data_IF_667268506747
#
_entry.id   IF_667268506747
#
_cell.length_a   1.000
_cell.length_b   1.000
_cell.length_c   1.000
_cell.angle_alpha   90.00
_cell.angle_beta   90.00
_cell.angle_gamma   90.00
#
_symmetry.space_group_name_H-M   'P 1'
#
loop_
_entity.id
_entity.type
_entity.pdbx_description
1 polymer ?
#
# COMPACT_ATOMS: atom_id res chain seq x y z
N UNK A 1 30.98 28.37 -6.65
CA UNK A 1 30.35 26.98 -5.79
C UNK A 1 28.50 27.10 -6.08
N UNK A 2 28.31 26.10 -6.40
CA UNK A 2 26.98 25.62 -6.33
C UNK A 2 26.41 25.40 -4.74
N UNK A 3 25.33 26.15 -4.54
CA UNK A 3 24.54 25.64 -3.36
C UNK A 3 24.08 24.21 -3.09
N UNK A 4 23.98 23.93 -1.99
CA UNK A 4 23.56 22.44 -1.88
C UNK A 4 22.37 22.26 -0.79
N UNK A 5 21.31 22.26 -1.12
CA UNK A 5 20.05 22.48 0.24
C UNK A 5 19.60 20.54 0.43
N UNK A 6 19.69 20.55 1.31
CA UNK A 6 19.40 19.30 1.31
C UNK A 6 17.65 19.36 2.37
N UNK A 7 16.88 18.53 2.10
CA UNK A 7 15.55 17.86 2.31
C UNK A 7 15.21 17.09 2.39
N UNK A 8 14.50 16.71 3.84
CA UNK A 8 13.96 15.61 4.35
C UNK A 8 12.24 15.51 3.87
N UNK A 9 12.11 14.53 3.23
CA UNK A 9 10.62 14.09 2.62
C UNK A 9 10.21 13.18 3.49
N UNK A 10 9.60 13.76 4.58
CA UNK A 10 8.56 12.54 4.94
C UNK A 10 7.28 12.60 4.66
N UNK A 11 6.78 11.02 4.42
CA UNK A 11 5.67 10.75 3.89
C UNK A 11 4.79 9.63 4.64
N UNK A 12 5.39 9.65 6.19
CA UNK A 12 4.16 9.07 6.99
C UNK A 12 2.76 9.83 7.75
N UNK A 13 2.01 8.61 7.86
CA UNK A 13 0.98 9.31 8.07
C UNK A 13 0.38 9.77 9.67
N UNK A 14 1.39 9.62 10.35
CA UNK A 14 1.59 10.57 11.73
C UNK A 14 1.95 11.55 11.36
N UNK A 15 1.41 12.68 12.04
CA UNK A 15 2.84 13.94 11.96
C UNK A 15 4.11 13.53 12.19
N UNK A 16 5.27 14.61 11.87
CA UNK A 16 6.34 14.28 11.99
C UNK A 16 6.58 14.97 13.72
N UNK A 17 7.05 14.08 14.39
CA UNK A 17 7.35 14.17 16.02
C UNK A 17 9.02 14.34 16.05
N UNK A 18 9.59 14.04 15.20
CA UNK A 18 11.36 14.18 15.77
C UNK A 18 12.23 15.54 15.24
N UNK A 19 12.99 15.25 15.82
CA UNK A 19 13.80 16.93 15.89
C UNK A 19 13.61 17.74 14.55
N UNK A 20 13.78 18.94 14.28
CA UNK A 20 13.89 20.14 13.13
C UNK A 20 14.75 20.65 12.95
N UNK A 21 16.37 20.68 14.05
CA UNK A 21 17.52 20.87 14.09
C UNK A 21 18.01 20.20 14.83
N UNK A 22 19.58 20.20 14.54
CA UNK A 22 20.77 19.70 15.45
C UNK A 22 20.58 19.57 16.74
N UNK A 23 20.08 20.83 17.19
CA UNK A 23 20.24 21.03 18.84
C UNK A 23 19.03 20.28 20.08
N UNK A 24 18.10 19.68 18.79
CA UNK A 24 16.99 19.39 19.59
C UNK A 24 17.18 17.67 19.11
N UNK A 25 18.06 17.34 18.07
CA UNK A 25 18.46 16.19 18.34
C UNK A 25 19.30 15.42 19.48
N UNK A 26 20.01 16.44 19.74
CA UNK A 26 21.28 16.03 20.53
C UNK A 26 20.57 16.12 22.10
N UNK A 27 19.18 17.24 22.32
CA UNK A 27 18.79 16.80 23.31
C UNK A 27 19.65 17.63 24.22
N UNK A 28 20.46 18.83 24.24
CA UNK A 28 21.25 18.97 24.54
C UNK A 28 21.32 19.46 26.41
N UNK A 29 21.15 18.50 27.32
CA UNK A 29 21.26 18.68 28.52
C UNK A 29 22.40 18.68 29.38
N UNK A 30 22.05 20.40 30.04
CA UNK A 30 23.54 20.96 30.60
C UNK A 30 22.93 22.32 31.19
N UNK A 31 24.22 22.86 32.25
CA UNK A 31 23.65 24.21 32.00
C UNK A 31 23.69 25.61 31.18
N UNK A 32 22.80 26.55 31.69
CA UNK A 32 23.12 27.71 30.54
C UNK A 32 24.21 28.06 30.03
N UNK A 33 25.46 27.49 30.87
CA UNK A 33 26.92 28.57 30.66
C UNK A 33 27.64 27.25 29.71
N UNK A 34 27.48 25.76 29.50
CA UNK A 34 27.79 24.70 28.95
C UNK A 34 27.04 24.60 27.30
N UNK A 35 25.95 25.02 27.53
CA UNK A 35 24.94 25.31 26.05
C UNK A 35 25.76 27.01 25.39
N UNK A 36 26.32 27.54 25.75
CA UNK A 36 26.54 28.89 25.41
C UNK A 36 27.74 28.60 25.51
N UNK A 37 28.62 27.60 25.43
CA UNK A 37 29.90 27.07 25.01
C UNK A 37 29.74 26.37 24.06
N UNK A 38 29.02 25.50 23.97
CA UNK A 38 28.77 24.47 22.80
C UNK A 38 28.35 25.02 21.88
N UNK A 39 27.30 25.98 21.57
CA UNK A 39 26.67 26.88 20.43
C UNK A 39 28.05 27.75 19.92
N UNK A 40 29.22 28.01 20.45
CA UNK A 40 29.97 28.64 19.53
C UNK A 40 31.02 27.95 18.75
N UNK A 41 30.91 26.42 18.91
CA UNK A 41 31.58 25.21 18.04
C UNK A 41 30.76 24.44 17.31
N UNK A 42 29.19 24.27 17.64
CA UNK A 42 28.41 23.75 17.06
C UNK A 42 27.77 24.05 16.48
N UNK A 43 27.45 24.64 14.98
CA UNK A 43 26.32 25.31 14.62
C UNK A 43 24.54 24.64 14.47
N UNK A 44 24.12 25.33 14.93
CA UNK A 44 22.63 24.86 15.28
C UNK A 44 21.97 24.50 13.42
N UNK A 45 22.51 23.17 12.70
CA UNK A 45 22.15 22.96 11.09
C UNK A 45 20.38 22.44 11.14
N UNK A 46 19.30 23.37 10.52
CA UNK A 46 18.12 23.59 10.37
C UNK A 46 18.00 22.31 9.30
N UNK A 47 17.34 21.34 9.69
CA UNK A 47 16.32 20.22 9.04
C UNK A 47 15.38 21.34 8.17
N UNK A 48 15.32 20.83 7.04
CA UNK A 48 14.21 21.43 6.09
C UNK A 48 13.24 20.42 5.58
N UNK A 49 12.51 20.00 6.78
CA UNK A 49 11.20 18.80 6.75
C UNK A 49 10.14 19.50 5.95
N UNK A 50 9.68 18.52 4.70
CA UNK A 50 8.67 18.83 4.34
C UNK A 50 7.95 17.15 4.64
N UNK A 51 6.36 18.01 5.23
CA UNK A 51 5.70 16.47 5.67
C UNK A 51 4.60 16.86 4.47
N UNK A 52 4.81 15.62 3.69
CA UNK A 52 4.00 15.74 2.65
C UNK A 52 2.34 15.34 2.51
N UNK A 53 2.03 14.83 3.67
CA UNK A 53 0.39 14.65 3.47
C UNK A 53 -0.52 16.44 4.04
N UNK A 54 0.90 16.77 4.97
CA UNK A 54 -0.11 18.03 5.26
C UNK A 54 0.44 19.28 4.83
N UNK A 55 1.40 18.75 3.47
CA UNK A 55 1.70 19.98 2.72
C UNK A 55 0.81 21.53 2.06
N UNK A 56 1.29 22.49 2.37
CA UNK A 56 -0.15 23.53 2.02
C UNK A 56 0.34 24.33 0.33
N UNK A 57 -0.44 24.76 -0.57
CA UNK A 57 -0.29 24.85 -1.38
C UNK A 57 0.45 24.02 -2.40
N UNK A 58 -0.48 22.86 -2.73
CA UNK A 58 0.16 21.77 -3.86
C UNK A 58 0.24 22.33 -5.08
N UNK A 59 -0.98 22.78 -5.57
CA UNK A 59 -0.83 23.73 -6.79
C UNK A 59 0.63 24.49 -7.18
N UNK A 60 1.27 24.96 -6.22
CA UNK A 60 2.34 24.91 -6.62
C UNK A 60 3.81 24.17 -7.35
N UNK A 61 3.15 22.94 -7.34
CA UNK A 61 3.70 22.03 -7.97
C UNK A 61 3.74 21.28 -9.23
N UNK A 62 4.82 20.78 -10.02
CA UNK A 62 4.30 20.10 -11.15
C UNK A 62 3.22 19.23 -10.61
N UNK A 63 2.29 19.47 -12.15
CA UNK A 63 1.32 18.60 -12.07
C UNK A 63 1.02 17.08 -12.00
N UNK A 64 2.23 16.00 -12.05
CA UNK A 64 2.24 14.98 -11.33
C UNK A 64 2.66 14.58 -9.93
N UNK A 65 3.56 15.89 -9.51
CA UNK A 65 4.15 15.61 -8.14
C UNK A 65 2.63 16.48 -7.22
N UNK A 66 1.64 17.23 -7.75
CA UNK A 66 0.97 17.46 -7.19
C UNK A 66 -0.30 16.56 -7.23
N UNK A 67 -0.83 15.88 -7.74
CA UNK A 67 -1.51 14.41 -8.30
C UNK A 67 -1.20 13.38 -7.08
N UNK A 68 0.65 13.36 -6.84
CA UNK A 68 0.73 12.38 -5.95
C UNK A 68 1.20 12.70 -4.33
N UNK A 69 1.10 13.99 -3.95
CA UNK A 69 1.20 14.88 -2.88
C UNK A 69 -0.42 14.99 -2.88
N UNK A 70 -1.53 15.28 -3.53
CA UNK A 70 -2.62 14.80 -3.07
C UNK A 70 -3.28 13.63 -2.62
N UNK A 71 -3.16 12.31 -3.49
CA UNK A 71 -3.07 11.23 -3.19
C UNK A 71 -2.95 11.35 -1.79
N UNK A 72 -1.16 10.67 -1.25
CA UNK A 72 -0.47 11.34 -0.05
C UNK A 72 -1.45 11.67 1.23
N UNK A 73 -2.56 12.91 1.03
CA UNK A 73 -3.33 13.18 2.10
C UNK A 73 -4.47 12.35 2.17
N UNK A 74 -5.17 11.69 0.84
CA UNK A 74 -6.23 10.95 1.11
C UNK A 74 -5.92 9.69 1.14
N UNK A 75 -4.77 9.00 1.71
CA UNK A 75 -4.07 7.80 1.66
C UNK A 75 -5.14 6.62 2.78
N UNK A 76 -5.88 7.23 3.55
CA UNK A 76 -6.12 7.02 4.37
C UNK A 76 -8.05 6.77 4.64
N UNK A 77 -8.63 7.70 3.22
CA UNK A 77 -9.55 7.85 3.41
C UNK A 77 -10.17 7.68 2.05
N UNK A 78 -10.70 6.46 1.73
CA UNK A 78 -11.37 5.59 0.66
C UNK A 78 -12.25 6.20 -0.05
N UNK A 79 -13.07 7.14 0.66
CA UNK A 79 -14.53 8.16 -0.25
C UNK A 79 -13.50 9.38 -0.88
N UNK A 80 -12.49 9.84 0.13
CA UNK A 80 -12.19 11.06 -0.80
C UNK A 80 -10.77 10.81 -1.86
N UNK A 81 -10.24 9.91 -1.66
CA UNK A 81 -9.37 9.26 -2.78
C UNK A 81 -9.95 8.95 -3.74
N UNK A 82 -11.07 7.74 -3.67
CA UNK A 82 -12.16 7.99 -4.70
C UNK A 82 -12.62 8.92 -5.62
N UNK A 83 -12.89 9.87 -4.80
CA UNK A 83 -13.91 10.91 -5.57
C UNK A 83 -12.77 11.80 -6.31
N UNK A 84 -11.53 11.65 -5.50
CA UNK A 84 -9.87 12.50 -6.24
C UNK A 84 -9.80 11.59 -7.63
N UNK A 85 -9.66 10.30 -7.62
CA UNK A 85 -9.51 9.89 -8.78
C UNK A 85 -10.49 9.67 -10.00
N UNK A 86 -11.84 10.10 -9.47
CA UNK A 86 -12.44 10.53 -10.32
C UNK A 86 -12.82 11.31 -11.03
N UNK A 87 -12.36 12.50 -10.05
CA UNK A 87 -12.50 13.88 -10.83
C UNK A 87 -11.01 14.34 -11.63
N UNK A 88 -9.99 13.18 -11.27
CA UNK A 88 -8.70 13.30 -12.19
C UNK A 88 -8.68 12.26 -12.80
N UNK A 89 -10.17 11.78 -13.34
CA UNK A 89 -9.53 10.37 -14.36
C UNK A 89 -8.84 10.63 -15.57
N UNK A 90 -8.64 11.66 -16.23
CA UNK A 90 -7.89 11.76 -17.60
C UNK A 90 -6.39 11.50 -17.42
N UNK A 91 -6.06 12.19 -16.28
CA UNK A 91 -4.76 12.17 -15.47
C UNK A 91 -4.53 10.18 -15.41
N UNK A 92 -5.34 10.22 -14.63
CA UNK A 92 -5.24 8.68 -14.23
C UNK A 92 -5.48 7.43 -15.07
N UNK A 93 -5.89 7.69 -16.33
CA UNK A 93 -5.99 6.94 -17.34
C UNK A 93 -4.76 6.55 -18.36
N UNK A 94 -3.70 8.21 -17.96
CA UNK A 94 -2.59 8.30 -19.00
C UNK A 94 -1.15 8.43 -18.20
N UNK A 95 -1.05 7.87 -17.45
CA UNK A 95 -0.05 7.95 -16.21
C UNK A 95 1.35 7.23 -16.87
N UNK A 96 2.03 8.22 -16.69
CA UNK A 96 3.98 7.73 -17.45
C UNK A 96 4.11 6.46 -16.60
N UNK A 97 5.30 6.21 -17.42
CA UNK A 97 5.93 5.13 -16.26
C UNK A 97 6.85 5.75 -14.87
N UNK A 98 7.51 6.62 -15.35
CA UNK A 98 8.03 7.54 -13.91
C UNK A 98 7.33 7.73 -12.75
N UNK A 99 5.93 8.40 -13.08
CA UNK A 99 4.90 8.56 -12.29
C UNK A 99 3.76 7.62 -11.69
N UNK A 100 3.63 6.24 -12.32
CA UNK A 100 2.89 5.25 -11.88
C UNK A 100 4.25 4.59 -10.91
N UNK A 101 5.71 4.35 -11.27
CA UNK A 101 6.44 4.23 -9.96
C UNK A 101 6.45 4.95 -8.72
N UNK A 102 6.27 6.17 -8.95
CA UNK A 102 6.30 7.02 -7.57
C UNK A 102 5.13 7.14 -7.04
N UNK A 103 3.98 6.63 -7.47
CA UNK A 103 2.96 6.17 -6.93
C UNK A 103 2.43 4.88 -5.82
N UNK A 104 3.21 4.15 -7.17
CA UNK A 104 3.49 2.32 -6.38
C UNK A 104 4.35 2.88 -4.70
N UNK A 105 5.73 3.24 -5.17
CA UNK A 105 6.22 3.32 -4.11
C UNK A 105 5.31 4.40 -2.86
N UNK A 106 5.07 5.66 -3.04
CA UNK A 106 4.44 6.43 -2.31
C UNK A 106 3.21 5.70 -1.74
N UNK A 107 2.34 4.82 -2.52
CA UNK A 107 1.39 4.18 -2.07
C UNK A 107 1.38 3.10 -1.45
N UNK A 108 3.08 2.59 -1.36
CA UNK A 108 3.16 0.83 -1.05
C UNK A 108 2.15 -0.15 -1.86
N UNK A 109 1.78 -0.45 -3.17
CA UNK A 109 1.45 -0.61 -3.65
C UNK A 109 2.32 -2.15 -4.35
N UNK A 110 2.34 -3.08 -4.17
CA UNK A 110 2.90 -4.58 -4.75
C UNK A 110 3.13 -4.55 -5.69
N UNK A 111 2.25 -4.46 -7.07
CA UNK A 111 2.23 -4.33 -7.96
C UNK A 111 1.02 -3.87 -9.13
N UNK A 112 1.30 -3.18 -10.16
CA UNK A 112 0.49 -2.11 -10.87
C UNK A 112 0.14 -3.35 -11.72
N UNK A 113 -1.15 -3.51 -11.56
CA UNK A 113 -1.48 -4.68 -13.40
C UNK A 113 -1.27 -3.49 -14.59
N UNK A 114 -0.57 -4.46 -15.69
CA UNK A 114 -0.71 -4.16 -16.72
C UNK A 114 0.93 -3.87 -16.92
N UNK A 115 1.79 -3.30 -15.90
CA UNK A 115 3.28 -2.79 -15.65
C UNK A 115 4.04 -3.58 -16.75
N UNK A 116 4.00 -3.37 -18.16
CA UNK A 116 4.74 -3.75 -19.41
C UNK A 116 6.24 -3.55 -18.55
N UNK A 117 7.68 -3.70 -19.03
CA UNK A 117 9.02 -3.85 -18.55
C UNK A 117 9.47 -2.71 -19.85
N UNK A 118 8.61 -2.09 -20.50
CA UNK A 118 8.84 -1.13 -21.50
C UNK A 118 8.55 0.24 -20.82
N UNK A 119 9.47 1.12 -20.85
CA UNK A 119 9.53 2.64 -20.21
C UNK A 119 8.69 3.99 -20.91
N UNK A 120 8.41 3.06 -22.00
CA UNK A 120 7.53 4.02 -22.86
C UNK A 120 5.75 4.20 -23.00
N UNK A 121 5.41 2.81 -22.20
CA UNK A 121 4.22 2.96 -22.23
C UNK A 121 3.53 3.97 -20.94
N UNK A 122 2.24 4.59 -21.73
CA UNK A 122 1.23 5.13 -20.73
C UNK A 122 0.17 3.67 -20.01
N UNK A 123 0.43 4.45 -18.62
CA UNK A 123 -0.47 3.25 -17.86
C UNK A 123 -2.05 3.88 -17.34
N UNK A 124 -2.52 3.27 -17.70
CA UNK A 124 -4.61 3.08 -17.47
C UNK A 124 -4.54 2.72 -15.79
N UNK A 125 -3.85 3.38 -15.03
CA UNK A 125 -4.31 3.38 -13.70
C UNK A 125 -5.34 2.80 -13.29
N UNK A 126 -6.32 3.66 -13.97
CA UNK A 126 -7.83 3.11 -13.53
C UNK A 126 -8.35 1.62 -13.57
N UNK A 127 -7.82 1.36 -15.04
CA UNK A 127 -7.89 0.12 -15.06
C UNK A 127 -7.39 -0.73 -14.29
N UNK A 128 -6.37 -0.16 -13.56
CA UNK A 128 -5.01 -1.24 -12.92
C UNK A 128 -5.52 -1.78 -11.59
N UNK A 129 -6.64 -0.20 -10.68
CA UNK A 129 -6.98 -0.05 -9.85
C UNK A 129 -8.16 -1.53 -10.24
N UNK A 130 -9.01 -1.09 -11.12
CA UNK A 130 -10.63 -2.31 -11.31
C UNK A 130 -9.54 -3.64 -10.95
N UNK A 131 -8.84 -4.05 -11.92
CA UNK A 131 -8.10 -5.59 -11.57
C UNK A 131 -7.70 -5.83 -10.55
N UNK A 132 -7.13 -5.24 -9.88
CA UNK A 132 -6.84 -5.01 -8.15
C UNK A 132 -7.64 -5.72 -7.40
N UNK A 133 -9.10 -4.57 -8.01
CA UNK A 133 -10.37 -5.37 -7.08
C UNK A 133 -10.70 -6.58 -7.71
N UNK A 134 -10.68 -6.50 -8.84
CA UNK A 134 -11.20 -7.96 -8.88
C UNK A 134 -10.71 -9.08 -8.66
N UNK A 135 -9.47 -9.08 -8.53
CA UNK A 135 -8.39 -10.51 -8.16
C UNK A 135 -8.36 -10.06 -6.88
N UNK A 136 -8.92 -9.19 -6.21
CA UNK A 136 -8.72 -9.14 -4.73
C UNK A 136 -10.27 -9.73 -4.66
N UNK A 137 -11.69 -9.51 -5.29
CA UNK A 137 -12.64 -10.19 -5.30
C UNK A 137 -12.63 -11.72 -5.17
N UNK A 138 -11.81 -12.31 -6.60
CA UNK A 138 -11.76 -13.37 -7.03
C UNK A 138 -11.16 -14.51 -5.70
N UNK A 139 -10.09 -14.17 -5.38
CA UNK A 139 -9.32 -14.78 -4.36
C UNK A 139 -10.21 -14.70 -2.99
N UNK A 140 -10.97 -13.59 -2.58
CA UNK A 140 -11.45 -13.66 -1.50
C UNK A 140 -13.07 -15.01 -1.49
N UNK A 141 -13.38 -14.79 -3.11
CA UNK A 141 -13.98 -16.21 -3.42
C UNK A 141 -13.69 -16.89 -3.02
N UNK A 142 -12.40 -17.90 -3.57
CA UNK A 142 -11.48 -19.16 -3.82
C UNK A 142 -11.36 -19.01 -2.44
N UNK A 143 -10.87 -18.50 -1.81
CA UNK A 143 -10.23 -18.97 -0.51
C UNK A 143 -11.75 -19.06 0.42
N UNK A 144 -12.86 -18.25 0.39
CA UNK A 144 -14.31 -18.90 0.97
C UNK A 144 -14.73 -20.29 0.23
N UNK A 145 -14.96 -20.19 -0.77
CA UNK A 145 -15.08 -21.73 -1.15
C UNK A 145 -14.18 -22.87 -0.38
N UNK A 146 -12.78 -22.89 -0.52
CA UNK A 146 -12.07 -23.42 0.10
C UNK A 146 -12.38 -23.91 1.62
N UNK A 147 -12.35 -22.89 2.26
CA UNK A 147 -12.89 -22.88 3.80
C UNK A 147 -13.71 -23.10 3.71
N UNK A 148 -14.94 -23.48 3.24
CA UNK A 148 -16.33 -23.91 2.93
C UNK A 148 -15.84 -25.60 3.03
N UNK A 149 -15.13 -25.65 1.96
CA UNK A 149 -15.01 -27.49 1.66
C UNK A 149 -13.97 -27.96 2.62
N UNK A 150 -12.89 -27.06 3.94
CA UNK A 150 -12.48 -27.61 4.25
C UNK A 150 -13.20 -28.07 5.88
N UNK A 151 -14.67 -26.63 6.04
CA UNK A 151 -15.21 -26.80 7.12
C UNK A 151 -16.41 -28.25 6.86
N UNK A 152 -17.20 -28.59 5.93
CA UNK A 152 -17.60 -29.69 5.50
C UNK A 152 -16.93 -30.65 5.64
N UNK A 153 -15.72 -30.97 5.08
CA UNK A 153 -14.69 -32.37 5.31
C UNK A 153 -15.19 -32.44 6.86
N UNK A 154 -14.70 -31.20 7.71
CA UNK A 154 -14.14 -31.69 9.46
C UNK A 154 -15.52 -32.29 9.95
N UNK A 155 -16.74 -31.47 9.51
CA UNK A 155 -17.91 -31.94 9.81
C UNK A 155 -18.30 -33.01 9.80
N UNK A 156 -18.14 -33.72 8.60
CA UNK A 156 -18.40 -34.88 7.76
C UNK A 156 -17.78 -36.13 8.28
N UNK A 157 -16.46 -35.99 8.71
CA UNK A 157 -15.51 -36.10 10.19
C UNK A 157 -15.85 -36.65 11.13
N UNK A 158 -16.42 -35.37 11.71
CA UNK A 158 -16.92 -35.73 13.19
C UNK A 158 -18.16 -36.33 13.08
N UNK A 159 -19.20 -36.24 12.43
CA UNK A 159 -20.23 -37.29 12.59
C UNK A 159 -19.97 -38.44 11.82
N UNK A 160 -18.80 -39.10 11.95
CA UNK A 160 -18.48 -40.25 11.14
C UNK A 160 -19.07 -40.74 9.87
N UNK A 161 -19.37 -39.90 8.85
CA UNK A 161 -19.19 -40.30 7.58
C UNK A 161 -18.68 -40.75 7.48
N UNK A 162 -18.34 -41.46 6.14
CA UNK A 162 -17.37 -42.42 5.24
C UNK A 162 -17.12 -41.34 4.68
N UNK A 163 -15.48 -41.74 4.20
CA UNK A 163 -14.53 -40.76 3.10
C UNK A 163 -15.06 -40.36 1.85
N UNK A 164 -15.63 -41.92 1.36
CA UNK A 164 -16.47 -41.95 0.24
C UNK A 164 -17.83 -41.31 0.06
N UNK A 165 -18.33 -41.24 1.15
CA UNK A 165 -19.84 -40.17 1.00
C UNK A 165 -19.38 -38.89 1.26
N UNK A 166 -18.38 -38.78 1.75
CA UNK A 166 -17.53 -36.90 2.05
C UNK A 166 -16.80 -36.78 0.73
N UNK A 167 -16.61 -37.18 -0.23
CA UNK A 167 -15.73 -37.35 -1.29
C UNK A 167 -16.98 -36.45 -2.29
N UNK A 168 -17.89 -37.80 -2.13
CA UNK A 168 -19.17 -37.49 -3.17
C UNK A 168 -20.12 -36.40 -3.12
N UNK A 169 -20.13 -35.81 -1.64
CA UNK A 169 -20.65 -34.95 -1.11
C UNK A 169 -19.68 -33.89 -1.43
N UNK A 170 -18.57 -33.38 -1.07
CA UNK A 170 -18.02 -32.52 -1.42
C UNK A 170 -17.76 -32.03 -3.35
N UNK A 171 -17.66 -33.10 -4.32
CA UNK A 171 -17.64 -33.25 -5.45
C UNK A 171 -19.15 -32.59 -6.27
N UNK A 172 -19.94 -32.96 -5.39
CA UNK A 172 -21.76 -32.82 -5.78
C UNK A 172 -21.97 -31.26 -5.26
N UNK A 173 -21.75 -30.97 -4.14
CA UNK A 173 -22.18 -29.55 -3.64
C UNK A 173 -21.02 -27.73 -4.23
N UNK A 174 -19.72 -28.51 -4.67
CA UNK A 174 -19.05 -27.83 -5.23
C UNK A 174 -18.40 -27.73 -6.41
N UNK A 175 -19.15 -28.35 -7.33
CA UNK A 175 -19.38 -28.81 -8.64
C UNK A 175 -17.83 -29.39 -9.07
N UNK A 176 -17.06 -29.99 -8.36
CA UNK A 176 -15.39 -30.26 -8.77
C UNK A 176 -15.07 -31.76 -9.34
N UNK A 177 -14.24 -31.28 -9.80
CA UNK A 177 -13.57 -32.76 -10.79
C UNK A 177 -13.47 -33.93 -9.49
N UNK A 178 -13.21 -34.80 -9.86
CA UNK A 178 -12.94 -36.12 -9.15
C UNK A 178 -11.39 -36.03 -8.90
N UNK A 179 -11.01 -35.04 -9.55
CA UNK A 179 -9.40 -35.12 -8.72
C UNK A 179 -9.09 -33.91 -7.63
N UNK A 180 -9.97 -32.76 -8.29
CA UNK A 180 -9.69 -31.52 -6.84
C UNK A 180 -10.29 -31.92 -6.03
N UNK A 181 -11.33 -32.93 -5.63
CA UNK A 181 -12.51 -33.42 -4.39
C UNK A 181 -11.83 -34.38 -3.61
N UNK A 182 -10.76 -35.31 -4.32
CA UNK A 182 -9.79 -35.86 -3.82
C UNK A 182 -8.95 -35.12 -3.07
N UNK A 183 -8.10 -34.40 -3.84
CA UNK A 183 -7.07 -32.86 -3.21
C UNK A 183 -7.31 -32.20 -1.75
N UNK A 184 -8.58 -31.96 -1.74
CA UNK A 184 -9.09 -31.40 -0.58
C UNK A 184 -9.39 -32.11 0.63
N UNK A 185 -9.93 -33.52 -0.19
CA UNK A 185 -10.08 -34.44 1.15
C UNK A 185 -8.82 -35.16 1.65
N UNK A 186 -7.76 -35.51 0.61
CA UNK A 186 -6.20 -36.09 0.97
C UNK A 186 -5.76 -34.19 2.06
N UNK A 187 -6.16 -33.19 2.11
CA UNK A 187 -5.45 -31.88 2.61
C UNK A 187 -5.87 -31.91 3.71
N UNK A 188 -7.42 -32.18 4.11
CA UNK A 188 -8.41 -31.77 5.20
C UNK A 188 -8.86 -32.54 5.84
N UNK A 189 -8.81 -34.34 5.60
CA UNK A 189 -9.17 -35.15 6.00
C UNK A 189 -8.22 -35.71 7.18
N UNK A 190 -8.09 -34.84 8.22
CA UNK A 190 -6.45 -35.42 8.96
C UNK A 190 -7.54 -34.70 10.91
#
# INVERSE_FOLDING_TARGET
>A
MIPIISLVFYYGSEPWDGPVDLYDMFQLEGTKEENEILEKYLPNYKINLVDAERLEDVEKFSNDLQVILTMLRYRDSKEELTDYINENKKFFQNVDYETSQAMKAFLNMKQIPGEAEHKEEMIDMCKAIQEMYDDGVKDGIQKGVERGIAAVIRTCRNLNVSEEDTLNNVQREYELSMEEAKKYLETYWR
#
